data_IF_343503510664
#
_entry.id   IF_343503510664
#
_cell.length_a   1.000
_cell.length_b   1.000
_cell.length_c   1.000
_cell.angle_alpha   90.00
_cell.angle_beta   90.00
_cell.angle_gamma   90.00
#
_symmetry.space_group_name_H-M   'P 1'
#
loop_
_entity.id
_entity.type
_entity.pdbx_description
1 polymer ?
#
# COMPACT_ATOMS: atom_id res chain seq x y z
N UNK A 1 -12.15 58.85 -38.91
CA UNK A 1 -12.26 57.87 -39.87
C UNK A 1 -10.88 57.20 -39.68
N UNK A 2 -10.52 56.40 -38.92
CA UNK A 2 -10.46 55.20 -38.89
C UNK A 2 -11.32 54.18 -37.44
N UNK A 3 -11.91 53.83 -37.59
CA UNK A 3 -12.76 52.98 -36.67
C UNK A 3 -12.45 51.27 -36.89
N UNK A 4 -12.26 50.37 -35.95
CA UNK A 4 -12.76 48.80 -35.44
C UNK A 4 -11.04 48.32 -35.99
N UNK A 5 -11.20 46.68 -35.64
CA UNK A 5 -11.79 46.41 -34.55
C UNK A 5 -10.85 45.71 -33.20
N UNK A 6 -12.07 45.78 -32.34
CA UNK A 6 -11.48 44.56 -31.26
C UNK A 6 -11.62 43.40 -31.46
N UNK A 7 -11.08 42.17 -30.95
CA UNK A 7 -11.07 40.88 -30.38
C UNK A 7 -10.07 39.67 -31.01
N UNK A 8 -9.48 39.77 -29.90
CA UNK A 8 -8.60 38.14 -29.80
C UNK A 8 -9.09 37.47 -28.39
N UNK A 9 -9.84 37.14 -28.10
CA UNK A 9 -10.50 36.41 -26.75
C UNK A 9 -9.10 35.42 -26.59
N UNK A 10 -8.77 35.97 -25.78
CA UNK A 10 -7.66 34.92 -25.25
C UNK A 10 -8.94 33.84 -24.35
N UNK A 11 -8.24 32.43 -24.24
CA UNK A 11 -9.77 31.99 -23.70
C UNK A 11 -8.79 31.62 -21.70
N UNK A 12 -9.80 32.33 -21.53
CA UNK A 12 -9.92 31.99 -19.87
C UNK A 12 -10.06 29.96 -20.24
N UNK A 13 -9.05 29.40 -20.03
CA UNK A 13 -8.62 28.15 -19.77
C UNK A 13 -7.61 27.64 -19.30
N UNK A 14 -7.36 27.77 -18.60
CA UNK A 14 -6.40 26.51 -17.39
C UNK A 14 -6.42 26.61 -16.07
N UNK A 15 -7.91 26.33 -15.32
CA UNK A 15 -7.80 26.27 -14.07
C UNK A 15 -6.75 25.09 -13.78
N UNK A 16 -5.63 25.47 -12.48
CA UNK A 16 -5.29 24.67 -11.80
C UNK A 16 -4.42 23.42 -12.23
N UNK A 17 -3.19 23.65 -12.68
CA UNK A 17 -1.88 22.36 -12.31
C UNK A 17 -1.64 22.46 -10.75
N UNK A 18 -2.90 21.91 -9.91
CA UNK A 18 -2.64 21.12 -8.91
C UNK A 18 -1.94 20.14 -9.36
N UNK A 19 -0.70 20.21 -8.54
CA UNK A 19 0.59 18.86 -8.55
C UNK A 19 -0.95 17.87 -9.07
N UNK A 20 -0.83 17.01 -9.53
CA UNK A 20 -1.70 15.90 -8.76
C UNK A 20 0.08 15.44 -7.70
N UNK A 21 -0.54 15.12 -6.69
CA UNK A 21 0.12 14.34 -6.04
C UNK A 21 0.44 13.30 -6.39
N UNK A 22 2.03 12.72 -6.78
CA UNK A 22 1.84 11.31 -7.11
C UNK A 22 1.06 10.36 -6.10
N UNK A 23 0.22 9.93 -6.84
CA UNK A 23 -0.27 8.68 -6.77
C UNK A 23 0.47 7.74 -5.87
N UNK A 24 0.59 7.39 -4.67
CA UNK A 24 0.93 6.10 -4.10
C UNK A 24 1.02 5.16 -5.15
N UNK A 25 2.10 5.21 -5.59
CA UNK A 25 2.41 3.73 -7.08
C UNK A 25 2.36 2.38 -5.61
N UNK A 26 1.52 1.53 -6.71
CA UNK A 26 1.33 0.02 -6.17
C UNK A 26 2.98 -0.15 -5.61
N UNK A 27 3.69 0.10 -6.25
CA UNK A 27 5.08 -0.15 -4.94
C UNK A 27 4.90 0.50 -3.61
N UNK A 28 4.80 1.69 -3.70
CA UNK A 28 4.83 2.17 -2.51
C UNK A 28 3.76 1.57 -1.55
N UNK A 29 2.57 1.08 -2.00
CA UNK A 29 1.19 0.41 -1.30
C UNK A 29 2.08 -0.80 -0.83
N UNK A 30 2.87 -1.38 -1.73
CA UNK A 30 2.97 -3.01 -1.30
C UNK A 30 4.18 -2.78 -0.29
N UNK A 31 4.75 -1.93 -0.44
CA UNK A 31 6.15 -1.05 0.43
C UNK A 31 5.56 -0.89 2.31
N UNK A 32 4.97 -0.60 2.23
CA UNK A 32 3.77 0.19 3.37
C UNK A 32 3.11 -1.27 4.04
N UNK A 33 2.93 -2.11 3.13
CA UNK A 33 2.12 -3.58 3.49
C UNK A 33 2.89 -4.35 4.10
N UNK A 34 4.30 -4.53 3.10
CA UNK A 34 5.46 -5.20 3.93
C UNK A 34 5.80 -5.01 5.81
N UNK A 35 5.70 -3.97 5.36
CA UNK A 35 6.29 -2.75 6.67
C UNK A 35 5.00 -3.37 7.59
N UNK A 36 3.67 -3.29 7.32
CA UNK A 36 2.50 -3.43 8.20
C UNK A 36 2.76 -4.58 8.60
N UNK A 37 2.94 -5.82 7.53
CA UNK A 37 3.37 -6.96 8.09
C UNK A 37 4.30 -7.76 9.09
N UNK A 38 5.28 -6.92 8.54
CA UNK A 38 7.03 -6.98 9.92
C UNK A 38 6.12 -6.53 11.46
N UNK A 39 5.20 -5.09 10.76
CA UNK A 39 5.22 -4.80 12.92
C UNK A 39 4.11 -5.45 12.93
N UNK A 40 3.09 -6.58 12.47
CA UNK A 40 2.49 -7.59 13.00
C UNK A 40 2.62 -8.69 13.68
N UNK A 41 3.95 -9.35 12.99
CA UNK A 41 5.12 -10.34 13.64
C UNK A 41 5.73 -10.11 14.93
N UNK A 42 6.07 -8.86 14.49
CA UNK A 42 7.07 -8.46 15.78
C UNK A 42 6.12 -8.20 16.85
N UNK A 43 4.72 -7.71 16.70
CA UNK A 43 3.82 -7.77 18.08
C UNK A 43 3.80 -8.93 18.62
N UNK A 44 3.31 -9.74 17.42
CA UNK A 44 2.90 -11.29 17.83
C UNK A 44 4.14 -12.12 18.72
N UNK A 45 5.20 -11.63 18.22
CA UNK A 45 6.65 -12.47 19.27
C UNK A 45 6.80 -11.77 20.39
N UNK A 46 6.60 -10.16 20.49
CA UNK A 46 6.53 -9.36 21.56
C UNK A 46 5.92 -10.52 22.51
N UNK A 47 4.38 -10.30 22.61
CA UNK A 47 3.40 -11.02 23.09
C UNK A 47 3.80 -12.05 23.58
N UNK A 48 4.35 -13.03 22.86
CA UNK A 48 4.79 -14.75 22.97
C UNK A 48 5.87 -14.85 24.22
N UNK A 49 6.74 -14.13 24.03
CA UNK A 49 8.44 -13.87 24.46
C UNK A 49 7.73 -13.05 26.17
N UNK A 50 6.72 -12.55 26.21
CA UNK A 50 5.79 -11.60 27.42
C UNK A 50 5.02 -12.81 28.03
N UNK A 51 4.89 -13.56 27.09
CA UNK A 51 3.86 -14.44 27.78
C UNK A 51 4.81 -15.65 28.55
N UNK A 52 5.84 -16.04 27.85
CA UNK A 52 6.83 -17.09 28.06
C UNK A 52 7.68 -16.10 29.45
N UNK A 53 7.88 -15.19 29.38
CA UNK A 53 8.36 -14.38 30.18
C UNK A 53 7.67 -14.29 32.02
N UNK A 54 6.75 -15.23 32.02
CA UNK A 54 5.59 -14.26 32.64
C UNK A 54 5.18 -13.31 32.92
N UNK A 55 5.60 -12.36 32.05
CA UNK A 55 4.97 -11.24 32.04
C UNK A 55 3.22 -11.09 32.26
N UNK A 56 2.69 -10.31 32.84
CA UNK A 56 1.07 -9.75 32.84
C UNK A 56 0.75 -9.60 31.60
N UNK A 57 0.40 -10.86 30.75
CA UNK A 57 0.20 -10.77 29.24
C UNK A 57 -1.46 -11.90 29.28
N UNK A 58 -2.48 -11.19 28.84
CA UNK A 58 -3.58 -12.14 28.81
C UNK A 58 -3.46 -12.95 27.60
N UNK A 59 -3.29 -14.65 27.90
CA UNK A 59 -3.06 -15.80 26.97
C UNK A 59 -4.20 -15.47 25.70
N UNK A 60 -5.16 -15.04 26.20
CA UNK A 60 -6.27 -14.68 24.99
C UNK A 60 -5.56 -14.06 24.02
N UNK A 61 -4.72 -12.60 24.42
CA UNK A 61 -4.11 -11.48 23.33
C UNK A 61 -3.25 -12.32 22.52
N UNK A 62 -2.70 -13.19 23.18
CA UNK A 62 -1.50 -14.02 22.75
C UNK A 62 -1.91 -14.42 21.49
N UNK A 63 -2.53 -15.55 21.76
CA UNK A 63 -3.69 -16.14 20.63
C UNK A 63 -4.15 -15.59 19.52
N UNK A 64 -4.90 -14.23 19.71
CA UNK A 64 -5.39 -13.41 19.36
C UNK A 64 -4.34 -12.70 17.98
N UNK A 65 -3.09 -12.47 18.71
CA UNK A 65 -1.78 -11.73 18.07
C UNK A 65 -1.12 -13.05 17.07
N UNK A 66 -0.92 -13.99 17.23
CA UNK A 66 -0.36 -15.08 16.65
C UNK A 66 -1.34 -15.66 15.34
N UNK A 67 -2.47 -15.63 15.46
CA UNK A 67 -3.74 -16.10 14.72
C UNK A 67 -3.90 -15.04 13.43
N UNK A 68 -3.38 -13.67 13.89
CA UNK A 68 -3.66 -12.42 12.97
C UNK A 68 -2.62 -12.62 12.00
N UNK A 69 -1.22 -12.60 12.94
CA UNK A 69 -0.12 -12.99 11.87
C UNK A 69 -0.07 -13.94 11.09
N UNK A 70 -0.40 -15.13 11.58
CA UNK A 70 -0.69 -16.66 10.45
C UNK A 70 -1.48 -15.93 9.39
N UNK A 71 -2.50 -15.30 9.46
CA UNK A 71 -3.88 -15.30 8.49
C UNK A 71 -2.98 -13.83 7.98
N UNK A 72 -1.90 -12.79 8.19
CA UNK A 72 -1.79 -11.51 7.64
C UNK A 72 -0.30 -12.27 6.82
N UNK A 73 0.58 -13.68 6.97
CA UNK A 73 1.84 -13.95 6.07
C UNK A 73 1.25 -14.68 5.29
N UNK A 74 0.11 -15.80 5.39
CA UNK A 74 -0.75 -16.38 4.55
C UNK A 74 -1.33 -15.31 2.91
N UNK A 75 -1.87 -14.31 3.60
CA UNK A 75 -2.77 -13.16 2.29
C UNK A 75 -0.89 -12.79 2.21
N UNK A 76 -0.21 -12.46 2.54
CA UNK A 76 1.13 -11.93 1.92
C UNK A 76 1.84 -13.22 0.89
N UNK A 77 1.76 -14.14 1.25
CA UNK A 77 2.52 -15.34 0.50
C UNK A 77 1.10 -15.52 -0.73
N UNK A 78 -0.12 -15.42 -0.89
CA UNK A 78 -0.60 -15.23 -2.31
C UNK A 78 -0.72 -14.24 -2.83
N UNK A 79 -0.51 -12.88 -2.26
CA UNK A 79 -0.13 -11.84 -2.77
C UNK A 79 1.54 -11.68 -3.53
N UNK A 80 2.14 -11.88 -3.12
CA UNK A 80 3.55 -12.78 -3.73
C UNK A 80 3.68 -13.39 -5.08
N UNK A 81 2.63 -14.77 -5.18
CA UNK A 81 2.50 -15.72 -5.79
C UNK A 81 1.82 -14.97 -6.94
N UNK A 82 0.47 -13.72 -6.58
CA UNK A 82 -0.07 -12.92 -7.99
C UNK A 82 0.89 -11.98 -8.64
N UNK A 83 2.11 -11.19 -7.62
CA UNK A 83 2.51 -10.50 -8.41
C UNK A 83 3.48 -11.15 -9.13
N UNK A 84 4.32 -12.19 -8.86
CA UNK A 84 4.99 -13.33 -9.77
C UNK A 84 4.30 -13.45 -10.69
N UNK A 85 3.12 -14.60 -11.04
CA UNK A 85 2.08 -14.51 -11.80
C UNK A 85 1.44 -13.28 -12.97
N UNK A 86 1.80 -12.24 -12.03
CA UNK A 86 0.88 -11.25 -13.20
C UNK A 86 2.54 -10.04 -14.07
N UNK A 87 3.58 -10.75 -13.81
CA UNK A 87 4.83 -10.35 -13.97
C UNK A 87 5.41 -11.74 -14.97
N UNK A 88 5.06 -12.40 -14.81
CA UNK A 88 5.07 -13.48 -16.17
C UNK A 88 4.55 -13.10 -16.76
N UNK A 89 3.00 -13.21 -17.11
CA UNK A 89 1.96 -12.72 -18.00
C UNK A 89 2.33 -11.61 -18.45
N UNK A 90 2.94 -10.41 -18.70
CA UNK A 90 2.48 -9.67 -19.05
C UNK A 90 4.06 -9.46 -20.26
N UNK A 91 5.27 -10.24 -19.76
CA UNK A 91 6.12 -11.39 -20.42
C UNK A 91 5.61 -12.41 -21.26
N UNK A 92 4.93 -13.02 -21.68
CA UNK A 92 4.02 -13.77 -21.90
C UNK A 92 3.41 -12.91 -22.95
N UNK A 93 3.21 -11.89 -23.46
CA UNK A 93 1.89 -10.88 -24.57
C UNK A 93 2.96 -10.41 -25.25
N UNK A 94 4.36 -10.04 -24.96
CA UNK A 94 5.36 -9.85 -25.93
C UNK A 94 6.18 -10.72 -26.81
N UNK A 95 5.56 -12.11 -27.23
CA UNK A 95 5.87 -12.99 -28.07
C UNK A 95 5.03 -13.22 -29.34
#
# INVERSE_FOLDING_TARGET
MDIAPIQSQRPLAQTGATAAAPAAGFADLLGRALGQLQAISDNADAKVNALAAGQDVELHDVMLAVETESLAISLATQLRNKAVEAYQEVFRMQI
#
